data_IF_889811342868
#
_entry.id   IF_889811342868
#
_cell.length_a   1.000
_cell.length_b   1.000
_cell.length_c   1.000
_cell.angle_alpha   90.00
_cell.angle_beta   90.00
_cell.angle_gamma   90.00
#
_symmetry.space_group_name_H-M   'P 1'
#
loop_
_entity.id
_entity.type
_entity.pdbx_description
1 polymer ?
#
# COMPACT_ATOMS: atom_id res chain seq x y z
N UNK A 1 -11.40 0.06 7.49
CA UNK A 1 -11.11 -1.39 7.36
C UNK A 1 -11.64 -1.78 5.97
N UNK A 2 -10.78 -2.81 5.33
CA UNK A 2 -11.53 -2.96 3.79
C UNK A 2 -12.46 -3.96 4.11
N UNK A 3 -13.44 -4.30 3.19
CA UNK A 3 -14.37 -4.94 3.10
C UNK A 3 -13.42 -6.84 3.11
N UNK A 4 -13.01 -7.11 2.76
CA UNK A 4 -12.15 -8.40 2.02
C UNK A 4 -10.62 -7.87 3.05
N UNK A 5 -9.94 -9.61 3.18
CA UNK A 5 -8.82 -9.63 3.53
C UNK A 5 -7.41 -9.56 2.71
N UNK A 6 -5.88 -9.52 2.95
CA UNK A 6 -5.42 -9.90 1.97
C UNK A 6 -5.17 -11.09 0.87
N UNK A 7 -5.38 -11.64 1.64
CA UNK A 7 -5.60 -13.28 1.32
C UNK A 7 -6.22 -13.03 0.44
N UNK A 8 -7.69 -12.78 0.55
CA UNK A 8 -8.78 -12.82 -0.75
C UNK A 8 -8.38 -12.64 -1.96
N UNK A 9 -7.65 -11.13 -1.39
CA UNK A 9 -6.99 -10.17 -2.64
C UNK A 9 -6.22 -10.71 -3.84
N UNK A 10 -4.88 -11.53 -3.02
CA UNK A 10 -4.08 -12.93 -3.62
C UNK A 10 -4.56 -14.31 -4.00
N UNK A 11 -5.62 -14.19 -3.78
CA UNK A 11 -6.48 -15.66 -4.43
C UNK A 11 -6.97 -15.21 -5.89
N UNK A 12 -7.64 -13.57 -5.66
CA UNK A 12 -8.26 -13.29 -7.20
C UNK A 12 -6.31 -13.08 -7.67
N UNK A 13 -6.09 -12.57 -7.35
CA UNK A 13 -4.44 -12.25 -8.18
C UNK A 13 -3.91 -13.94 -8.71
N UNK A 14 -4.38 -15.18 -8.29
CA UNK A 14 -4.04 -16.48 -8.61
C UNK A 14 -5.29 -16.45 -9.81
N UNK A 15 -6.07 -16.33 -9.66
CA UNK A 15 -7.21 -16.54 -10.43
C UNK A 15 -7.12 -15.63 -11.89
N UNK A 16 -6.33 -14.33 -11.62
CA UNK A 16 -6.23 -13.62 -12.93
C UNK A 16 -5.21 -14.16 -13.29
N UNK A 17 -3.88 -14.94 -13.23
CA UNK A 17 -2.39 -15.13 -13.95
C UNK A 17 -3.24 -17.00 -14.47
N UNK A 18 -3.94 -18.34 -13.78
CA UNK A 18 -4.44 -18.73 -14.28
C UNK A 18 -5.78 -18.15 -15.93
N UNK A 19 -6.63 -17.44 -15.47
CA UNK A 19 -6.77 -16.79 -16.88
C UNK A 19 -5.66 -16.23 -18.39
N UNK A 20 -4.38 -15.43 -17.51
CA UNK A 20 -3.34 -15.43 -18.55
C UNK A 20 -2.67 -16.44 -19.01
N UNK A 21 -2.61 -17.29 -17.83
CA UNK A 21 -2.00 -18.68 -18.82
C UNK A 21 -3.38 -19.51 -19.74
N UNK A 22 -4.40 -19.25 -19.85
CA UNK A 22 -5.01 -19.50 -20.88
C UNK A 22 -5.15 -18.73 -22.21
N UNK A 23 -4.82 -17.85 -21.93
CA UNK A 23 -4.66 -16.57 -23.30
C UNK A 23 -3.09 -17.07 -23.86
N UNK A 24 -2.49 -17.20 -22.72
CA UNK A 24 -1.01 -18.04 -23.58
C UNK A 24 -1.27 -19.46 -23.96
N UNK A 25 -2.22 -20.25 -23.76
CA UNK A 25 -2.46 -21.86 -23.74
C UNK A 25 -2.67 -21.38 -25.19
N UNK A 26 -3.82 -20.55 -25.43
CA UNK A 26 -4.85 -19.94 -27.27
C UNK A 26 -3.87 -19.56 -27.59
N UNK A 27 -2.61 -19.09 -27.96
CA UNK A 27 -2.26 -18.23 -28.62
C UNK A 27 -0.29 -19.13 -28.80
N UNK A 28 0.25 -19.72 -28.46
CA UNK A 28 1.08 -20.68 -28.15
C UNK A 28 1.16 -21.56 -27.96
N UNK A 29 0.27 -22.15 -27.50
CA UNK A 29 0.25 -23.65 -26.90
C UNK A 29 0.63 -24.67 -25.32
N UNK A 30 -0.10 -25.36 -25.06
CA UNK A 30 0.35 -25.63 -23.96
C UNK A 30 2.02 -26.14 -23.30
N UNK A 31 2.89 -25.52 -23.46
CA UNK A 31 4.36 -25.55 -23.60
C UNK A 31 4.45 -24.35 -22.60
N UNK A 32 4.22 -23.47 -23.67
CA UNK A 32 4.51 -21.91 -23.03
C UNK A 32 3.65 -21.74 -22.27
N UNK A 33 2.46 -21.94 -21.96
CA UNK A 33 1.63 -21.82 -20.69
C UNK A 33 2.02 -22.50 -19.41
N UNK A 34 2.08 -23.56 -19.47
CA UNK A 34 2.78 -24.54 -18.45
C UNK A 34 4.18 -23.87 -18.11
N UNK A 35 4.95 -23.17 -19.15
CA UNK A 35 6.11 -22.89 -18.34
C UNK A 35 5.66 -21.03 -18.06
N UNK A 36 4.66 -20.43 -18.21
CA UNK A 36 4.34 -18.77 -17.98
C UNK A 36 4.07 -19.19 -16.26
N UNK A 37 3.02 -20.36 -15.92
CA UNK A 37 2.30 -20.56 -14.75
C UNK A 37 2.39 -21.79 -14.00
N UNK A 38 3.87 -22.56 -14.60
CA UNK A 38 4.50 -23.36 -13.38
C UNK A 38 4.10 -24.94 -13.56
N UNK A 39 2.62 -25.44 -14.15
CA UNK A 39 2.12 -26.44 -14.02
C UNK A 39 1.68 -27.08 -15.90
N UNK A 40 1.65 -28.27 -15.76
CA UNK A 40 0.84 -28.42 -17.05
C UNK A 40 -1.12 -28.31 -17.04
N UNK A 41 -1.87 -27.79 -18.24
CA UNK A 41 -3.01 -27.67 -18.03
C UNK A 41 -3.40 -29.19 -17.29
N UNK A 42 -4.14 -29.19 -16.35
CA UNK A 42 -5.16 -30.53 -16.38
C UNK A 42 -6.66 -31.02 -17.32
N UNK A 43 -7.00 -32.24 -16.73
CA UNK A 43 -7.83 -32.51 -17.45
C UNK A 43 -9.04 -31.66 -18.25
N UNK A 44 -9.10 -30.68 -18.12
CA UNK A 44 -10.35 -29.88 -18.78
C UNK A 44 -9.28 -29.26 -19.93
N UNK A 45 -8.55 -29.65 -19.90
CA UNK A 45 -7.12 -28.54 -21.33
C UNK A 45 -7.38 -27.20 -20.84
N UNK A 46 -7.66 -26.48 -19.50
CA UNK A 46 -7.68 -24.99 -19.32
C UNK A 46 -7.30 -24.79 -18.32
N UNK A 47 -6.61 -23.46 -17.81
CA UNK A 47 -6.04 -23.53 -16.79
C UNK A 47 -7.39 -22.42 -15.51
N UNK A 48 -7.67 -21.57 -16.34
CA UNK A 48 -9.99 -21.25 -15.58
C UNK A 48 -10.22 -22.24 -14.89
N UNK A 49 -10.25 -23.61 -14.99
CA UNK A 49 -10.89 -24.74 -14.02
C UNK A 49 -10.30 -25.15 -13.27
N UNK A 50 -8.42 -24.90 -12.94
CA UNK A 50 -7.90 -25.41 -11.90
C UNK A 50 -8.38 -24.30 -10.39
N UNK A 51 -7.29 -25.28 -9.55
CA UNK A 51 -7.74 -24.24 -8.17
C UNK A 51 -6.59 -23.33 -8.26
N UNK A 52 -7.18 -21.87 -7.80
CA UNK A 52 -6.02 -20.72 -7.35
C UNK A 52 -4.98 -21.54 -6.60
N UNK A 53 -4.86 -22.19 -5.41
CA UNK A 53 -4.15 -22.60 -4.61
C UNK A 53 -2.86 -23.11 -5.41
N UNK A 54 -3.07 -23.83 -6.65
CA UNK A 54 -1.63 -24.35 -7.41
C UNK A 54 -0.87 -23.12 -8.09
N UNK A 55 -1.46 -21.84 -8.01
CA UNK A 55 -0.48 -21.29 -8.39
C UNK A 55 0.76 -20.41 -7.54
N UNK A 56 1.47 -20.46 -7.84
CA UNK A 56 2.87 -20.17 -6.23
C UNK A 56 3.01 -18.96 -7.47
N UNK A 57 2.87 -18.16 -6.45
CA UNK A 57 2.68 -16.24 -6.76
C UNK A 57 4.24 -15.96 -6.79
N UNK A 58 5.15 -16.92 -6.23
CA UNK A 58 6.62 -16.60 -6.41
C UNK A 58 6.79 -16.43 -7.93
N UNK A 59 6.66 -17.09 -8.33
CA UNK A 59 6.93 -16.63 -9.81
C UNK A 59 6.15 -15.60 -10.56
N UNK A 60 5.53 -14.90 -9.83
CA UNK A 60 5.14 -13.34 -10.02
C UNK A 60 6.02 -12.38 -9.14
N UNK A 61 7.11 -12.14 -8.14
CA UNK A 61 6.99 -12.05 -7.07
C UNK A 61 6.98 -10.07 -7.19
N UNK A 62 7.77 -9.86 -8.55
CA UNK A 62 7.47 -8.14 -8.24
C UNK A 62 5.84 -7.94 -8.23
N UNK A 63 4.94 -8.12 -9.33
CA UNK A 63 3.46 -7.58 -9.53
C UNK A 63 3.00 -8.20 -7.82
N UNK A 64 3.40 -9.25 -7.43
CA UNK A 64 2.32 -9.64 -6.49
C UNK A 64 2.98 -8.90 -5.17
N UNK A 65 4.55 -8.69 -5.13
CA UNK A 65 5.07 -7.61 -3.81
C UNK A 65 4.20 -6.26 -3.86
N UNK A 66 3.91 -5.53 -5.32
CA UNK A 66 3.16 -4.41 -5.58
C UNK A 66 1.78 -4.50 -4.76
N UNK A 67 1.49 -5.86 -4.86
CA UNK A 67 -0.30 -5.75 -4.39
C UNK A 67 -0.33 -6.13 -3.22
N UNK A 68 0.95 -6.19 -2.31
CA UNK A 68 0.55 -6.37 -1.11
C UNK A 68 1.11 -5.24 -0.51
N UNK A 69 2.09 -4.32 -1.25
CA UNK A 69 2.38 -3.07 -0.77
C UNK A 69 1.19 -1.91 -0.68
N UNK A 70 0.80 -2.40 -1.47
CA UNK A 70 -0.33 -1.38 -2.13
C UNK A 70 -1.51 -1.74 -0.97
N UNK A 71 -2.13 -2.92 -0.64
CA UNK A 71 -3.35 -3.17 0.40
C UNK A 71 -2.61 -2.53 1.55
N UNK A 72 -1.17 -2.76 2.09
CA UNK A 72 -0.43 -2.41 3.16
C UNK A 72 -0.50 -0.79 3.60
N UNK A 73 -0.77 -0.18 2.36
CA UNK A 73 -0.38 1.36 2.02
C UNK A 73 -1.90 1.86 2.36
N UNK A 74 -2.98 1.14 1.55
CA UNK A 74 -4.42 1.70 1.30
C UNK A 74 -5.10 1.09 3.09
N UNK A 75 -5.01 0.08 3.38
CA UNK A 75 -5.55 -0.10 4.66
C UNK A 75 -5.12 -0.30 5.72
N UNK A 76 -3.64 -0.17 6.08
CA UNK A 76 -2.74 -0.29 7.27
C UNK A 76 -1.98 1.20 6.98
N UNK A 77 -2.43 2.09 7.03
CA UNK A 77 -1.85 3.89 6.76
C UNK A 77 -0.84 3.40 7.68
N UNK A 78 0.27 3.81 7.14
CA UNK A 78 1.55 3.62 8.31
C UNK A 78 2.61 4.71 7.28
N UNK A 79 3.81 5.85 8.01
CA UNK A 79 4.88 5.45 7.45
C UNK A 79 5.57 5.25 7.39
N UNK A 80 5.74 3.78 7.47
CA UNK A 80 6.20 2.61 7.66
C UNK A 80 6.20 2.00 5.88
N UNK A 81 4.57 2.49 5.39
CA UNK A 81 4.49 1.69 3.81
C UNK A 81 4.10 2.69 2.90
N UNK A 82 5.69 2.97 2.34
CA UNK A 82 5.73 3.76 1.15
C UNK A 82 5.71 2.98 0.31
N UNK A 83 4.96 3.72 -0.96
CA UNK A 83 4.68 3.34 -2.27
C UNK A 83 4.91 4.16 -3.26
N UNK A 84 5.65 4.16 -4.01
CA UNK A 84 6.03 4.86 -5.15
C UNK A 84 5.48 5.15 -6.71
N UNK A 85 5.38 5.85 -7.41
CA UNK A 85 4.58 6.10 -8.43
C UNK A 85 4.95 5.24 -9.59
N UNK A 86 5.96 4.62 -9.57
CA UNK A 86 5.98 3.68 -10.52
C UNK A 86 4.87 2.31 -10.61
N UNK A 87 5.44 1.78 -9.03
CA UNK A 87 4.04 0.64 -8.55
C UNK A 87 2.81 1.35 -8.82
N UNK A 88 2.21 2.58 -7.95
CA UNK A 88 0.65 2.84 -8.92
C UNK A 88 0.49 2.46 -10.27
N UNK A 89 1.80 2.66 -11.08
CA UNK A 89 1.44 2.55 -12.58
C UNK A 89 1.95 1.36 -13.13
N UNK A 90 2.40 0.46 -12.36
CA UNK A 90 2.41 -1.07 -12.49
C UNK A 90 1.07 -1.33 -12.14
N UNK A 91 0.55 -1.48 -11.10
CA UNK A 91 -0.74 -1.79 -10.69
C UNK A 91 -2.01 -1.61 -11.56
N UNK A 92 -1.56 -0.49 -12.05
CA UNK A 92 -2.87 0.39 -12.58
C UNK A 92 -3.57 -0.64 -14.66
N UNK A 93 -2.11 -0.10 -14.81
CA UNK A 93 -1.50 -1.13 -16.19
C UNK A 93 -1.52 -2.50 -16.26
N UNK A 94 -1.21 -3.43 -14.66
CA UNK A 94 -1.21 -4.42 -15.15
C UNK A 94 -3.11 -5.13 -15.05
N UNK A 95 -4.11 -4.03 -13.83
CA UNK A 95 -5.08 -4.84 -13.67
C UNK A 95 -5.61 -4.25 -15.07
N UNK A 96 -5.51 -3.02 -16.31
CA UNK A 96 -5.91 -2.58 -17.47
C UNK A 96 -5.76 -3.65 -18.46
N UNK A 97 -4.90 -4.58 -18.43
CA UNK A 97 -3.78 -5.79 -19.02
C UNK A 97 -4.87 -7.06 -18.66
N UNK A 98 -5.53 -6.94 -17.94
CA UNK A 98 -6.10 -8.23 -17.42
C UNK A 98 -7.11 -8.76 -18.38
N UNK A 99 -6.89 -10.08 -18.34
CA UNK A 99 -7.92 -10.57 -19.53
C UNK A 99 -9.34 -10.46 -19.00
N UNK A 100 -10.33 -9.73 -20.06
CA UNK A 100 -11.84 -9.33 -19.60
C UNK A 100 -13.03 -10.12 -19.93
N UNK A 101 -12.34 -11.31 -20.50
CA UNK A 101 -12.94 -12.81 -20.73
C UNK A 101 -12.11 -13.89 -20.77
N UNK A 102 -12.26 -15.25 -20.40
CA UNK A 102 -11.37 -15.86 -19.96
C UNK A 102 -12.27 -17.62 -20.45
N UNK A 103 -11.41 -18.35 -20.92
CA UNK A 103 -11.91 -19.73 -21.03
C UNK A 103 -11.85 -20.25 -22.20
N UNK A 104 -11.56 -21.03 -23.09
CA UNK A 104 -11.88 -21.51 -24.59
C UNK A 104 -13.15 -22.07 -24.58
N UNK A 105 -13.54 -22.52 -23.17
CA UNK A 105 -15.10 -23.39 -23.15
C UNK A 105 -15.84 -22.74 -22.83
N UNK A 106 -15.98 -22.12 -21.65
CA UNK A 106 -16.80 -21.28 -20.83
C UNK A 106 -17.51 -20.20 -21.85
N UNK A 107 -17.25 -19.79 -22.70
CA UNK A 107 -18.25 -18.84 -23.47
C UNK A 107 -17.75 -17.74 -23.07
N UNK A 108 -17.28 -17.22 -22.88
CA UNK A 108 -16.72 -15.84 -21.71
C UNK A 108 -17.61 -15.45 -20.71
N UNK A 109 -17.35 -16.71 -19.64
CA UNK A 109 -17.61 -16.07 -18.24
C UNK A 109 -16.88 -15.22 -17.72
N UNK A 110 -17.90 -13.98 -16.85
CA UNK A 110 -16.94 -12.70 -16.15
C UNK A 110 -16.91 -13.47 -14.73
N UNK A 111 -15.57 -13.47 -14.26
CA UNK A 111 -15.42 -13.21 -13.40
C UNK A 111 -15.23 -12.28 -12.49
N UNK A 112 -15.35 -11.97 -11.00
CA UNK A 112 -15.50 -10.70 -9.83
C UNK A 112 -13.77 -9.55 -10.50
N UNK A 113 -13.29 -10.33 -10.78
CA UNK A 113 -11.72 -9.51 -10.82
C UNK A 113 -12.38 -8.73 -12.71
N UNK A 114 -12.64 -9.68 -13.30
CA UNK A 114 -13.02 -8.14 -14.31
C UNK A 114 -13.95 -6.95 -13.94
N UNK A 115 -14.83 -7.32 -13.03
CA UNK A 115 -15.77 -6.13 -12.37
C UNK A 115 -14.87 -4.77 -11.63
N UNK A 116 -15.31 -3.73 -11.58
CA UNK A 116 -14.66 -2.89 -11.02
C UNK A 116 -14.55 -2.89 -9.45
N UNK A 117 -15.62 -4.30 -8.50
CA UNK A 117 -15.60 -4.91 -7.54
C UNK A 117 -14.85 -6.11 -7.11
N UNK A 118 -13.69 -6.44 -7.96
CA UNK A 118 -12.85 -6.98 -7.85
C UNK A 118 -11.97 -6.63 -6.57
N UNK A 119 -11.39 -7.68 -6.30
CA UNK A 119 -10.27 -7.13 -4.75
C UNK A 119 -8.78 -6.57 -5.58
N UNK A 120 -8.45 -7.30 -6.65
CA UNK A 120 -7.21 -6.62 -7.00
C UNK A 120 -7.83 -5.43 -7.81
N UNK A 121 -8.65 -4.80 -8.41
CA UNK A 121 -9.09 -3.89 -8.64
C UNK A 121 -9.24 -2.73 -7.92
N UNK A 122 -9.77 -2.93 -6.75
CA UNK A 122 -10.38 -2.35 -5.32
C UNK A 122 -9.00 -1.40 -4.51
N UNK A 123 -8.01 -2.61 -4.82
CA UNK A 123 -6.66 -2.54 -4.46
C UNK A 123 -5.92 -1.33 -5.36
N UNK A 124 -5.88 -1.55 -6.80
CA UNK A 124 -5.05 -0.68 -7.41
C UNK A 124 -6.06 0.57 -7.49
N UNK A 125 -7.08 0.86 -7.50
CA UNK A 125 -7.82 1.99 -7.25
C UNK A 125 -7.92 3.20 -5.69
N UNK A 126 -8.09 1.87 -5.71
CA UNK A 126 -7.49 2.80 -3.93
C UNK A 126 -6.11 3.17 -3.36
N UNK A 127 -5.44 2.57 -4.09
CA UNK A 127 -3.97 3.06 -4.48
C UNK A 127 -3.54 4.02 -5.14
N UNK A 128 -4.15 3.71 -6.30
CA UNK A 128 -4.25 5.22 -7.14
C UNK A 128 -4.80 6.32 -6.38
N UNK A 129 -6.29 6.29 -5.58
CA UNK A 129 -6.52 7.19 -4.97
C UNK A 129 -5.55 8.02 -4.03
N UNK A 130 -5.57 7.14 -3.53
CA UNK A 130 -4.45 7.36 -2.14
C UNK A 130 -3.13 8.06 -2.44
N UNK A 131 -2.48 7.61 -3.33
CA UNK A 131 -1.19 8.48 -3.97
C UNK A 131 -1.58 9.50 -4.30
N UNK A 132 -2.48 10.11 -5.34
CA UNK A 132 -3.05 11.48 -5.71
C UNK A 132 -3.08 12.57 -4.23
N UNK A 133 -3.96 11.66 -3.30
CA UNK A 133 -4.37 13.06 -2.39
C UNK A 133 -2.92 13.22 -1.19
N UNK A 134 -1.90 12.47 -1.42
CA UNK A 134 -1.36 12.17 -0.09
C UNK A 134 0.38 12.53 -0.90
N UNK A 135 0.76 12.15 -1.94
CA UNK A 135 2.22 12.15 -2.37
C UNK A 135 2.41 13.20 -4.65
N UNK A 136 1.27 13.06 -5.05
CA UNK A 136 1.07 13.79 -6.43
C UNK A 136 2.01 14.97 -6.31
N UNK A 137 1.58 15.70 -5.03
CA UNK A 137 2.58 16.78 -4.82
C UNK A 137 1.58 18.04 -5.64
N UNK A 138 0.55 18.00 -6.54
CA UNK A 138 -0.47 18.63 -7.29
C UNK A 138 -1.50 18.83 -7.07
N UNK A 139 -1.88 19.77 -6.51
CA UNK A 139 -3.53 20.03 -6.40
C UNK A 139 -4.65 20.15 -7.62
N UNK A 140 -4.17 20.12 -8.80
CA UNK A 140 -4.75 19.66 -9.68
C UNK A 140 -5.30 18.21 -10.18
N UNK A 141 -4.29 17.92 -9.18
CA UNK A 141 -5.11 15.98 -9.24
C UNK A 141 -7.04 16.00 -8.89
N UNK A 142 -7.63 14.94 -9.79
CA UNK A 142 -9.15 15.02 -10.05
C UNK A 142 -9.15 13.39 -9.32
N UNK A 143 -9.95 13.65 -8.51
CA UNK A 143 -11.29 12.27 -7.92
C UNK A 143 -12.36 12.12 -8.53
N UNK A 144 -12.52 11.05 -9.09
CA UNK A 144 -13.92 10.15 -10.04
C UNK A 144 -14.37 9.80 -8.55
N UNK A 145 -15.84 9.58 -8.75
CA UNK A 145 -16.76 8.60 -7.82
C UNK A 145 -16.30 7.63 -7.15
N UNK A 146 -15.68 6.97 -7.78
CA UNK A 146 -15.16 5.64 -7.19
C UNK A 146 -14.19 5.80 -6.59
N UNK A 147 -13.17 6.58 -6.93
CA UNK A 147 -12.32 6.92 -6.09
C UNK A 147 -12.30 7.13 -4.44
N UNK A 148 -12.92 8.31 -4.27
CA UNK A 148 -13.29 9.05 -3.50
C UNK A 148 -14.52 8.05 -2.61
N UNK A 149 -15.61 6.61 -2.93
CA UNK A 149 -16.20 5.92 -2.30
C UNK A 149 -14.76 5.01 -1.42
N UNK A 150 -13.99 4.31 -2.99
CA UNK A 150 -12.64 3.53 -1.71
C UNK A 150 -12.48 4.34 -0.68
N UNK A 151 -12.01 5.48 -0.61
CA UNK A 151 -10.93 6.25 0.39
C UNK A 151 -12.12 6.73 1.62
N UNK A 152 -13.24 6.88 1.11
CA UNK A 152 -14.62 7.01 2.02
C UNK A 152 -15.17 5.88 2.82
N UNK A 153 -14.70 4.84 2.05
CA UNK A 153 -15.34 3.44 2.54
C UNK A 153 -16.60 3.31 2.54
N UNK A 154 -17.65 3.57 1.39
CA UNK A 154 -18.53 3.64 1.50
C UNK A 154 -19.02 3.65 -0.58
N UNK A 155 -20.23 3.12 -0.59
CA UNK A 155 -20.75 2.77 -2.40
C UNK A 155 -20.42 3.93 -2.91
N UNK A 156 -20.13 4.33 -4.38
CA UNK A 156 -20.18 5.05 -5.39
C UNK A 156 -21.24 5.92 -5.29
N UNK A 157 -22.52 5.05 -5.50
CA UNK A 157 -23.88 5.57 -5.25
C UNK A 157 -24.02 6.67 -3.80
N UNK A 158 -23.34 6.33 -2.83
CA UNK A 158 -23.60 7.39 -1.31
C UNK A 158 -22.89 8.71 -2.11
N UNK A 159 -21.64 8.73 -2.71
CA UNK A 159 -21.01 9.69 -3.41
C UNK A 159 -21.73 10.43 -4.40
N UNK A 160 -22.22 9.70 -5.34
CA UNK A 160 -23.49 10.24 -6.66
C UNK A 160 -24.53 11.33 -5.57
N UNK A 161 -24.56 10.77 -4.41
CA UNK A 161 -25.88 11.10 -3.40
C UNK A 161 -25.14 12.61 -2.96
N UNK A 162 -24.18 12.48 -2.19
CA UNK A 162 -23.31 13.77 -1.76
C UNK A 162 -22.88 14.57 -3.08
N UNK A 163 -23.04 14.28 -4.46
CA UNK A 163 -22.76 15.13 -5.47
C UNK A 163 -23.95 16.08 -5.66
N UNK A 164 -25.01 15.08 -5.90
CA UNK A 164 -26.64 15.68 -5.93
C UNK A 164 -27.29 16.13 -4.84
N UNK A 165 -26.61 16.14 -3.36
CA UNK A 165 -26.96 16.87 -2.65
C UNK A 165 -27.44 18.44 -2.83
N UNK A 166 -28.11 19.24 -2.42
CA UNK A 166 -28.32 20.27 -2.08
C UNK A 166 -27.94 21.61 -0.97
N UNK A 167 -27.86 21.00 0.12
CA UNK A 167 -27.20 21.45 1.24
C UNK A 167 -25.39 22.40 1.04
N UNK A 168 -25.16 23.09 1.34
CA UNK A 168 -23.87 24.20 1.89
C UNK A 168 -22.68 22.91 2.02
N UNK A 169 -22.70 21.93 2.37
CA UNK A 169 -21.96 20.56 2.62
C UNK A 169 -21.37 19.78 1.73
N UNK A 170 -22.36 19.76 0.41
CA UNK A 170 -22.15 19.12 -0.76
C UNK A 170 -20.63 18.93 -0.85
N UNK A 171 -20.77 17.70 -1.63
CA UNK A 171 -19.66 17.46 -2.36
C UNK A 171 -19.88 18.37 -4.14
N UNK A 172 -18.68 19.40 -4.22
CA UNK A 172 -18.89 19.89 -5.75
C UNK A 172 -18.06 19.23 -6.80
N UNK A 173 -18.76 18.47 -7.56
CA UNK A 173 -18.15 18.15 -8.91
C UNK A 173 -17.71 19.31 -9.91
N UNK A 174 -16.45 18.93 -10.39
CA UNK A 174 -16.14 19.99 -11.34
C UNK A 174 -17.11 20.27 -12.72
N UNK A 175 -18.03 21.10 -13.04
CA UNK A 175 -18.94 21.60 -14.52
C UNK A 175 -18.34 21.12 -15.21
N UNK A 176 -19.06 20.08 -15.73
CA UNK A 176 -19.00 19.89 -17.12
C UNK A 176 -17.99 18.27 -17.64
N UNK A 177 -17.57 18.23 -16.38
CA UNK A 177 -16.75 17.10 -16.63
C UNK A 177 -16.96 15.27 -16.23
N UNK A 178 -17.00 14.70 -17.93
CA UNK A 178 -17.16 13.81 -18.07
C UNK A 178 -16.08 12.78 -17.99
N UNK A 179 -15.72 11.41 -17.39
CA UNK A 179 -16.47 11.47 -16.19
C UNK A 179 -16.52 12.51 -15.35
N UNK A 180 -17.64 12.33 -14.33
CA UNK A 180 -17.72 13.18 -12.87
C UNK A 180 -16.38 12.81 -12.23
N UNK A 181 -16.14 14.21 -11.71
CA UNK A 181 -14.27 14.48 -11.32
C UNK A 181 -14.91 15.31 -9.97
N UNK A 182 -14.11 15.59 -9.17
CA UNK A 182 -13.75 16.47 -8.31
C UNK A 182 -12.56 17.23 -7.83
N UNK A 183 -12.11 18.00 -7.49
CA UNK A 183 -10.51 18.82 -7.61
C UNK A 183 -10.07 18.14 -6.34
N UNK A 184 -9.04 18.24 -6.49
CA UNK A 184 -8.18 17.92 -4.48
C UNK A 184 -8.85 18.69 -4.02
N UNK A 185 -8.84 19.79 -3.53
CA UNK A 185 -9.19 20.78 -2.78
C UNK A 185 -10.52 20.03 -1.86
N UNK A 186 -11.44 20.45 -3.22
CA UNK A 186 -12.54 19.54 -2.35
C UNK A 186 -12.39 18.23 -1.72
N UNK A 187 -12.30 17.26 -2.56
CA UNK A 187 -11.83 15.95 -2.66
C UNK A 187 -11.52 15.88 -1.32
N UNK A 188 -10.21 16.79 -0.96
CA UNK A 188 -9.79 16.64 0.93
C UNK A 188 -10.41 17.11 1.71
N UNK A 189 -11.75 18.13 1.61
CA UNK A 189 -12.54 18.79 2.71
C UNK A 189 -13.02 17.63 2.70
N UNK A 190 -13.90 17.52 1.81
CA UNK A 190 -15.19 16.18 1.48
C UNK A 190 -14.56 14.86 2.47
N UNK A 191 -13.64 14.32 2.52
CA UNK A 191 -12.86 13.20 2.45
C UNK A 191 -12.60 13.26 4.32
N UNK A 192 -12.03 14.46 4.92
CA UNK A 192 -11.72 14.62 5.95
C UNK A 192 -12.91 14.69 6.71
N UNK A 193 -14.22 15.10 6.52
CA UNK A 193 -15.50 15.18 7.74
C UNK A 193 -15.94 13.44 7.30
N UNK A 194 -15.46 12.33 6.57
CA UNK A 194 -15.99 11.10 6.43
C UNK A 194 -15.80 9.86 7.78
N UNK A 195 -16.56 9.47 8.13
CA UNK A 195 -16.42 8.24 9.29
C UNK A 195 -15.23 6.76 8.89
N UNK A 196 -15.32 6.81 7.14
CA UNK A 196 -14.98 5.53 6.76
C UNK A 196 -13.53 6.13 6.18
N UNK A 197 -13.46 7.76 6.21
CA UNK A 197 -12.47 8.19 5.78
C UNK A 197 -11.03 8.10 6.78
N UNK A 198 -9.79 7.46 6.28
CA UNK A 198 -8.73 7.87 7.20
C UNK A 198 -7.60 8.13 6.84
N UNK A 199 -7.22 9.31 7.47
CA UNK A 199 -5.85 10.25 6.94
C UNK A 199 -4.56 9.86 7.29
N UNK A 200 -3.84 10.07 6.11
CA UNK A 200 -2.45 9.82 6.75
C UNK A 200 -1.80 10.32 8.01
N UNK A 201 -1.04 9.86 8.86
CA UNK A 201 -0.34 10.39 10.22
C UNK A 201 0.60 11.66 9.69
N UNK A 202 -0.07 12.54 9.85
CA UNK A 202 0.61 14.13 9.63
C UNK A 202 1.89 14.13 10.69
N UNK A 203 1.79 13.25 11.69
CA UNK A 203 3.14 13.10 12.80
C UNK A 203 3.56 11.48 12.80
N UNK A 204 4.72 11.21 13.21
CA UNK A 204 5.21 9.87 13.77
C UNK A 204 4.47 9.19 15.06
N UNK A 205 4.35 10.20 15.99
CA UNK A 205 3.89 9.83 16.97
C UNK A 205 2.39 9.64 16.54
N UNK A 206 1.12 10.29 15.76
CA UNK A 206 0.02 9.71 15.39
C UNK A 206 0.43 8.41 14.61
N UNK A 207 1.19 7.62 14.30
CA UNK A 207 0.80 6.70 13.67
C UNK A 207 1.06 5.50 14.89
N UNK A 208 -0.38 4.86 14.69
CA UNK A 208 -0.44 3.74 15.81
C UNK A 208 0.51 2.74 15.30
N UNK A 209 0.72 2.14 14.23
CA UNK A 209 1.41 1.07 13.06
C UNK A 209 3.07 0.94 13.86
N UNK A 210 3.34 2.25 13.16
CA UNK A 210 4.79 2.75 13.72
C UNK A 210 5.11 3.09 15.41
N UNK A 211 4.32 2.95 16.27
CA UNK A 211 4.15 3.19 17.77
C UNK A 211 4.19 1.64 18.17
N UNK A 212 3.79 0.97 17.46
CA UNK A 212 3.70 -0.75 17.95
C UNK A 212 4.72 -1.03 17.53
N UNK A 213 4.92 -0.85 16.42
CA UNK A 213 6.39 -1.58 15.33
C UNK A 213 7.53 -1.29 16.20
N UNK A 214 7.92 0.30 17.09
CA UNK A 214 9.16 0.37 18.04
C UNK A 214 8.57 -0.18 18.97
N UNK A 215 7.50 -0.63 19.82
CA UNK A 215 7.21 -0.98 21.32
C UNK A 215 7.73 -2.18 20.84
N UNK A 216 7.70 -3.26 19.88
CA UNK A 216 7.69 -4.67 19.55
C UNK A 216 9.29 -4.94 18.55
N UNK A 217 9.67 -3.88 18.74
CA UNK A 217 11.50 -4.17 18.10
C UNK A 217 12.36 -4.79 19.60
N UNK A 218 12.97 -5.61 19.44
CA UNK A 218 13.29 -6.39 20.19
C UNK A 218 15.05 -6.38 19.99
N UNK A 219 15.57 -5.68 18.82
CA UNK A 219 17.21 -5.80 18.89
C UNK A 219 17.25 -4.45 18.66
N UNK A 220 18.46 -3.35 18.84
CA UNK A 220 18.96 -2.62 18.47
C UNK A 220 19.22 -2.23 16.75
N UNK A 221 18.77 -3.26 15.99
CA UNK A 221 19.18 -2.96 14.51
C UNK A 221 17.71 -3.14 14.66
N UNK A 222 16.79 -3.55 14.64
CA UNK A 222 15.02 -3.40 14.51
C UNK A 222 14.93 -2.03 14.66
N UNK A 223 15.19 -1.42 15.65
CA UNK A 223 14.77 -0.21 16.37
C UNK A 223 15.42 0.98 14.84
N UNK A 224 16.91 0.48 14.39
CA UNK A 224 17.82 1.13 13.90
C UNK A 224 16.91 1.29 12.30
N UNK A 225 16.49 0.33 12.15
CA UNK A 225 15.40 -0.45 10.76
C UNK A 225 14.34 0.94 10.99
N UNK A 226 13.58 0.82 11.94
CA UNK A 226 12.52 1.58 11.73
C UNK A 226 12.65 3.47 11.72
N UNK A 227 14.01 3.69 12.42
CA UNK A 227 14.78 5.15 12.14
C UNK A 227 14.97 5.23 10.74
N UNK A 228 15.62 4.22 10.53
CA UNK A 228 15.67 4.67 8.74
C UNK A 228 14.67 4.60 7.96
N UNK A 229 13.81 3.98 7.82
CA UNK A 229 12.83 3.86 7.19
C UNK A 229 11.81 5.12 7.63
N UNK A 230 11.73 5.54 8.61
CA UNK A 230 10.65 7.13 8.75
C UNK A 230 11.58 8.47 8.60
N UNK A 231 13.22 7.93 8.62
CA UNK A 231 13.90 9.16 8.19
C UNK A 231 13.92 9.00 6.73
N UNK A 232 13.75 8.48 5.92
CA UNK A 232 14.10 8.11 4.53
C UNK A 232 15.05 8.10 3.67
N UNK A 233 15.43 8.58 2.27
CA UNK A 233 16.20 8.50 1.80
C UNK A 233 17.04 9.69 2.10
N UNK A 234 18.42 9.31 2.57
CA UNK A 234 19.29 10.18 3.03
C UNK A 234 19.29 10.64 4.22
N UNK A 235 18.93 10.30 5.16
CA UNK A 235 18.45 9.71 6.46
C UNK A 235 19.55 10.23 7.32
N UNK A 236 20.71 9.97 7.12
CA UNK A 236 22.09 10.22 7.80
C UNK A 236 22.04 11.79 7.48
N UNK A 237 22.51 12.48 6.24
CA UNK A 237 22.68 13.70 6.12
C UNK A 237 21.58 14.91 7.16
N UNK A 238 20.05 14.31 6.39
CA UNK A 238 19.08 15.18 6.96
C UNK A 238 18.68 15.08 8.34
N UNK A 239 18.94 14.21 9.34
CA UNK A 239 18.59 13.88 10.64
C UNK A 239 20.19 14.63 11.27
N UNK A 240 21.56 14.69 10.52
CA UNK A 240 22.44 15.19 11.16
C UNK A 240 22.69 16.52 11.24
N UNK A 241 22.19 17.27 10.05
CA UNK A 241 21.93 18.64 9.82
C UNK A 241 20.66 19.32 11.02
N UNK A 242 19.20 17.96 11.39
CA UNK A 242 18.43 18.93 12.09
C UNK A 242 18.83 18.49 13.32
N UNK A 243 19.75 17.99 13.77
CA UNK A 243 20.12 17.66 15.18
C UNK A 243 21.64 18.47 15.60
N UNK A 244 21.97 19.21 14.00
CA UNK A 244 23.55 19.62 14.50
C UNK A 244 24.49 19.00 14.57
N UNK A 245 24.26 17.71 14.65
CA UNK A 245 25.34 16.46 14.76
C UNK A 245 26.40 16.34 13.56
N UNK A 246 27.46 15.71 13.99
CA UNK A 246 28.33 15.32 12.79
C UNK A 246 27.57 13.89 12.26
N UNK A 247 27.56 13.64 11.21
CA UNK A 247 27.27 12.04 10.79
C UNK A 247 28.09 11.39 10.85
N UNK A 248 28.60 11.04 11.32
CA UNK A 248 29.44 9.69 12.43
C UNK A 248 29.00 9.83 13.74
N UNK A 249 29.01 11.19 13.99
CA UNK A 249 27.27 10.68 15.71
C UNK A 249 26.36 9.81 15.80
N UNK A 250 25.43 10.12 14.37
CA UNK A 250 24.23 9.42 13.86
C UNK A 250 24.31 8.23 13.12
N UNK A 251 25.49 7.62 13.02
CA UNK A 251 25.95 6.23 12.46
C UNK A 251 25.41 5.37 13.43
N UNK A 252 25.68 5.39 14.35
CA UNK A 252 25.38 4.62 15.71
C UNK A 252 24.08 3.75 15.74
N UNK A 253 23.27 4.98 15.42
CA UNK A 253 21.54 4.93 15.46
C UNK A 253 21.10 4.36 14.41
N UNK A 254 21.72 4.42 12.88
CA UNK A 254 21.53 4.09 11.81
C UNK A 254 21.50 2.66 11.70
N UNK A 255 22.60 2.25 11.76
CA UNK A 255 23.23 0.98 11.68
C UNK A 255 23.30 -0.38 13.14
N UNK A 256 22.40 0.46 14.13
CA UNK A 256 22.02 -0.12 15.78
C UNK A 256 23.39 -0.30 16.25
N UNK A 257 24.08 0.14 16.34
CA UNK A 257 25.38 -0.08 16.66
C UNK A 257 25.41 1.33 18.05
N UNK A 258 23.97 1.93 18.11
CA UNK A 258 24.48 2.91 19.15
C UNK A 258 24.68 2.77 20.33
N UNK A 259 25.13 3.29 21.49
CA UNK A 259 25.09 3.08 23.09
C UNK A 259 24.07 3.94 23.79
N UNK A 260 22.90 2.98 24.62
CA UNK A 260 21.80 4.27 25.09
C UNK A 260 22.44 5.63 25.70
N UNK A 261 22.46 6.51 25.32
CA UNK A 261 22.19 7.92 25.90
C UNK A 261 20.82 8.56 26.25
N UNK A 262 20.25 8.76 27.06
CA UNK A 262 18.84 9.25 27.14
C UNK A 262 18.76 10.53 26.61
N UNK A 263 19.71 11.87 26.32
CA UNK A 263 20.03 12.85 25.84
C UNK A 263 19.36 13.18 24.84
N UNK A 264 20.39 12.30 23.88
CA UNK A 264 20.76 11.69 22.49
C UNK A 264 19.68 11.15 21.96
N UNK A 265 19.11 9.60 22.76
CA UNK A 265 17.48 8.99 22.34
C UNK A 265 16.77 10.41 22.15
N UNK A 266 16.57 11.61 23.39
CA UNK A 266 15.24 12.11 23.18
C UNK A 266 15.40 13.03 21.77
N UNK A 267 16.71 13.80 22.03
CA UNK A 267 17.00 14.53 20.41
C UNK A 267 16.59 13.93 19.31
N UNK A 268 16.77 12.44 19.20
CA UNK A 268 15.96 11.79 17.54
C UNK A 268 15.18 11.78 17.98
N UNK A 269 14.31 10.86 18.79
CA UNK A 269 12.97 11.42 18.73
C UNK A 269 12.62 12.39 18.30
N UNK A 270 12.77 13.53 19.51
CA UNK A 270 12.44 14.79 18.61
C UNK A 270 12.32 15.25 17.11
N UNK A 271 13.70 15.18 16.67
CA UNK A 271 13.79 15.00 15.47
C UNK A 271 12.97 14.65 14.29
N UNK A 272 12.58 12.87 14.75
CA UNK A 272 11.60 12.32 14.05
C UNK A 272 10.30 12.54 14.51
N UNK A 273 9.69 13.03 15.16
CA UNK A 273 8.37 13.75 15.71
C UNK A 273 7.72 12.33 16.57
N UNK A 274 8.41 11.30 17.26
CA UNK A 274 8.19 10.58 17.72
C UNK A 274 7.57 10.86 19.21
N UNK A 275 6.80 10.13 19.98
CA UNK A 275 7.01 10.30 21.06
C UNK A 275 8.00 9.48 21.91
N UNK A 276 8.61 10.77 23.00
CA UNK A 276 9.49 10.86 23.22
C UNK A 276 9.75 9.63 24.35
N UNK A 277 9.08 9.67 25.45
CA UNK A 277 9.06 9.05 26.43
C UNK A 277 9.22 7.38 25.89
N UNK A 278 8.68 7.40 25.07
CA UNK A 278 8.13 5.53 24.61
C UNK A 278 9.24 5.09 23.72
N UNK A 279 9.77 6.00 23.11
CA UNK A 279 11.40 5.93 22.26
C UNK A 279 12.27 5.96 23.08
N UNK A 280 12.42 6.79 23.64
CA UNK A 280 13.88 6.57 25.18
C UNK A 280 13.79 5.31 25.81
N UNK A 281 12.35 4.81 26.61
CA UNK A 281 12.50 3.86 26.83
C UNK A 281 12.66 2.51 26.44
N UNK A 282 12.36 2.57 24.69
CA UNK A 282 12.58 1.59 24.04
C UNK A 282 13.91 1.57 23.37
N UNK A 283 14.78 2.16 23.04
CA UNK A 283 15.78 2.22 23.27
C UNK A 283 16.97 2.05 24.42
N UNK A 284 16.52 2.51 25.62
CA UNK A 284 17.39 1.86 26.59
C UNK A 284 16.84 0.11 27.07
N UNK A 285 15.85 0.28 26.45
CA UNK A 285 15.49 -1.82 26.57
C UNK A 285 16.04 -2.47 25.56
N UNK A 286 15.86 -1.77 24.11
CA UNK A 286 16.66 -3.20 23.42
C UNK A 286 18.65 -2.92 23.70
N UNK A 287 18.89 -1.69 24.04
CA UNK A 287 20.32 -2.08 24.78
C UNK A 287 20.76 -3.07 25.75
N UNK A 288 19.82 -2.89 26.42
CA UNK A 288 19.44 -3.90 28.09
C UNK A 288 19.69 -5.39 28.05
N UNK A 289 18.51 -5.47 26.64
CA UNK A 289 18.62 -7.00 26.31
C UNK A 289 20.11 -7.55 25.61
N UNK A 290 20.64 -6.39 24.82
CA UNK A 290 21.87 -6.85 23.93
C UNK A 290 22.86 -7.52 25.46
N UNK A 291 22.73 -8.98 24.86
CA UNK A 291 23.83 -9.34 26.04
C UNK A 291 25.65 -8.54 25.53
N UNK A 292 26.06 -8.26 26.89
CA UNK A 292 27.63 -7.90 26.37
C UNK A 292 28.25 -9.10 26.01
N UNK A 293 28.24 -8.89 24.81
CA UNK A 293 28.71 -10.44 24.17
C UNK A 293 28.96 -10.75 22.66
N UNK A 294 29.18 -9.93 21.91
CA UNK A 294 29.61 -9.99 20.24
C UNK A 294 30.53 -9.40 19.84
N UNK A 295 31.74 -9.56 20.13
CA UNK A 295 33.37 -9.27 19.92
C UNK A 295 33.24 -10.62 19.37
#
# INVERSE_FOLDING_TARGET
MAEFSKEQMLDELRTIFLFEADHVLISSGPTKAAAFIGFPPGDKGEYVHEQASKVDLSLFADITGSFERAYEFVFNRSRLNAFGEHEVQDLQVFMEGTPRVGGISSGGEMHRFMTPDGYCRAVADAALARWKLEWAGDESAKFTTRELALLANMSEGAVRMAIADKTEGRLKAIPGSKPVAVDFAEAKRWLSGRRGFAPWPERAADDRLLARAIRDAETPKELSRLIGQIAGIGAADRLANVLGWPAADLQPWLDGSFSFDVERAGQVAEALELDVPMFVGKALEVTLRTPKGGR
#
